data_IF_080641725808
#
_entry.id   IF_080641725808
#
_cell.length_a   1.000
_cell.length_b   1.000
_cell.length_c   1.000
_cell.angle_alpha   90.00
_cell.angle_beta   90.00
_cell.angle_gamma   90.00
#
_symmetry.space_group_name_H-M   'P 1'
#
loop_
_entity.id
_entity.type
_entity.pdbx_description
1 polymer ?
#
# COMPACT_ATOMS: atom_id res chain seq x y z
N UNK A 1 14.16 -5.22 -0.78
CA UNK A 1 13.68 -6.43 -0.32
C UNK A 1 13.63 -7.48 -1.65
N UNK A 2 14.54 -8.56 -1.74
CA UNK A 2 14.27 -9.34 -2.68
C UNK A 2 12.58 -10.34 -2.67
N UNK A 3 12.01 -10.32 -3.94
CA UNK A 3 11.19 -11.21 -4.13
C UNK A 3 10.74 -11.90 -5.00
N UNK A 4 10.71 -12.73 -5.65
CA UNK A 4 10.22 -13.63 -6.45
C UNK A 4 9.11 -14.41 -6.95
N UNK A 5 8.69 -14.11 -8.15
CA UNK A 5 7.55 -14.89 -8.38
C UNK A 5 8.26 -15.96 -9.39
N UNK A 6 6.95 -17.43 -8.81
CA UNK A 6 7.62 -18.82 -9.69
C UNK A 6 6.49 -19.16 -10.47
N UNK A 7 7.02 -20.18 -11.50
CA UNK A 7 5.74 -20.51 -12.26
C UNK A 7 5.51 -21.87 -12.29
N UNK A 8 4.19 -23.04 -12.12
CA UNK A 8 4.21 -24.31 -12.21
C UNK A 8 3.65 -24.52 -13.25
N UNK A 9 4.31 -25.69 -14.27
CA UNK A 9 3.25 -25.22 -15.72
C UNK A 9 3.61 -27.17 -16.14
N UNK A 10 2.70 -27.78 -16.17
CA UNK A 10 2.48 -28.95 -16.47
C UNK A 10 3.36 -30.17 -15.38
N UNK A 11 3.01 -29.72 -14.06
CA UNK A 11 3.35 -30.04 -13.07
C UNK A 11 4.86 -30.20 -12.59
N UNK A 12 5.95 -29.38 -13.32
CA UNK A 12 6.72 -28.99 -13.19
C UNK A 12 6.75 -27.15 -12.99
N UNK A 13 7.56 -27.21 -11.87
CA UNK A 13 7.97 -25.82 -11.18
C UNK A 13 9.32 -25.19 -11.59
N UNK A 14 8.97 -23.90 -12.04
CA UNK A 14 9.97 -22.92 -12.75
C UNK A 14 10.10 -21.79 -11.42
N UNK A 15 11.44 -22.01 -11.22
CA UNK A 15 11.70 -20.72 -9.60
C UNK A 15 12.21 -19.69 -10.28
N UNK A 16 12.45 -18.36 -9.39
CA UNK A 16 12.57 -17.29 -10.07
C UNK A 16 12.45 -15.98 -11.44
N UNK A 17 11.71 -16.76 -11.63
CA UNK A 17 10.93 -16.11 -12.95
C UNK A 17 11.22 -15.17 -13.34
N UNK A 18 10.24 -13.92 -12.62
CA UNK A 18 10.41 -12.66 -12.02
C UNK A 18 11.32 -12.82 -10.74
N UNK A 19 11.70 -11.58 -10.79
CA UNK A 19 12.76 -11.27 -9.29
C UNK A 19 12.78 -9.39 -9.53
N UNK A 20 12.13 -9.03 -7.80
CA UNK A 20 11.89 -7.73 -7.70
C UNK A 20 12.69 -7.47 -6.44
N UNK A 21 13.35 -6.18 -6.22
CA UNK A 21 14.31 -5.43 -5.60
C UNK A 21 12.61 -4.49 -5.16
N UNK A 22 12.07 -4.61 -4.34
CA UNK A 22 10.92 -4.00 -3.61
C UNK A 22 11.71 -3.10 -2.14
N UNK A 23 11.56 -1.94 -2.43
CA UNK A 23 11.59 -1.01 -1.11
C UNK A 23 10.27 -0.85 -0.84
N UNK A 24 9.43 -1.76 -0.01
CA UNK A 24 8.55 -0.77 0.60
C UNK A 24 8.51 0.06 2.02
N UNK A 25 7.57 0.89 1.72
CA UNK A 25 7.48 2.40 2.20
C UNK A 25 6.10 2.55 3.24
N UNK A 26 6.27 3.08 4.22
CA UNK A 26 5.40 3.08 5.28
C UNK A 26 4.94 4.81 4.84
N UNK A 27 3.75 4.60 5.02
CA UNK A 27 2.98 6.01 4.73
C UNK A 27 3.71 7.66 5.07
N UNK A 28 4.38 6.97 6.29
CA UNK A 28 4.82 8.40 7.20
C UNK A 28 6.08 8.61 6.34
N UNK A 29 6.89 7.74 5.69
CA UNK A 29 8.28 7.87 4.74
C UNK A 29 7.78 9.06 3.62
N UNK A 30 6.35 8.04 3.20
CA UNK A 30 5.59 8.59 1.47
C UNK A 30 5.12 10.15 1.76
N UNK A 31 4.87 10.57 3.32
CA UNK A 31 4.50 11.89 3.48
C UNK A 31 5.51 12.87 3.69
N UNK A 32 6.80 12.22 4.22
CA UNK A 32 8.06 13.04 4.35
C UNK A 32 8.43 13.88 3.24
N UNK A 33 8.77 12.70 2.30
CA UNK A 33 9.20 12.83 0.81
C UNK A 33 7.91 13.76 -0.13
N UNK A 34 6.77 13.57 0.03
CA UNK A 34 5.99 14.48 -0.12
C UNK A 34 6.64 16.07 0.56
N UNK A 35 6.42 15.93 1.75
CA UNK A 35 6.72 17.43 2.14
C UNK A 35 7.96 17.98 1.38
N UNK A 36 9.52 17.21 1.41
CA UNK A 36 10.70 17.16 0.66
C UNK A 36 10.54 18.05 -0.65
N UNK A 37 9.71 17.32 -1.54
CA UNK A 37 9.23 17.78 -2.83
C UNK A 37 8.64 18.81 -2.92
N UNK A 38 8.13 19.55 -1.91
CA UNK A 38 7.40 20.97 -1.92
C UNK A 38 5.77 20.98 -2.14
N UNK A 39 5.47 19.44 -1.34
CA UNK A 39 4.00 19.82 -1.50
C UNK A 39 3.51 20.63 0.24
N UNK A 40 2.38 21.70 0.05
CA UNK A 40 1.78 22.03 0.94
C UNK A 40 1.37 21.49 2.11
N UNK A 41 0.38 20.18 2.01
CA UNK A 41 0.00 19.46 2.59
C UNK A 41 -0.02 17.96 2.09
N UNK A 42 0.28 17.05 2.85
CA UNK A 42 -0.74 15.49 2.44
C UNK A 42 -1.55 14.61 3.50
N UNK A 43 -2.02 14.31 2.71
CA UNK A 43 -3.72 13.19 3.52
C UNK A 43 -3.56 12.17 3.07
N UNK A 44 -3.96 11.54 4.01
CA UNK A 44 -4.28 10.19 4.09
C UNK A 44 -5.80 9.35 4.10
N UNK A 45 -5.92 9.01 3.13
CA UNK A 45 -7.56 8.23 3.30
C UNK A 45 -7.66 7.27 3.25
N UNK A 46 -8.39 6.53 4.18
CA UNK A 46 -8.05 4.82 4.79
C UNK A 46 -9.37 4.18 3.99
N UNK A 47 -9.88 3.52 3.60
CA UNK A 47 -10.85 2.45 3.20
C UNK A 47 -11.43 2.14 4.78
N UNK A 48 -13.01 2.22 4.65
CA UNK A 48 -14.32 1.80 5.49
C UNK A 48 -14.04 0.22 5.65
N UNK A 49 -14.44 -0.41 6.97
CA UNK A 49 -15.20 -1.47 6.14
C UNK A 49 -15.77 -1.78 6.45
N UNK A 50 -16.51 -3.08 5.65
CA UNK A 50 -18.60 -3.20 5.76
C UNK A 50 -18.70 -4.47 6.72
N UNK A 51 -19.47 -4.65 6.78
CA UNK A 51 -20.17 -5.34 7.81
C UNK A 51 -19.74 -7.07 7.87
N UNK A 52 -19.32 -7.16 7.08
CA UNK A 52 -18.72 -8.58 6.63
C UNK A 52 -17.18 -8.61 6.47
N UNK A 53 -16.43 -7.74 7.26
CA UNK A 53 -15.17 -7.57 6.99
C UNK A 53 -14.46 -7.19 6.19
N UNK A 54 -14.92 -7.04 4.96
CA UNK A 54 -14.13 -6.48 3.53
C UNK A 54 -14.30 -4.72 3.34
N UNK A 55 -13.33 -4.55 2.62
CA UNK A 55 -13.65 -3.20 1.90
C UNK A 55 -14.79 -2.20 1.53
N UNK A 56 -15.18 -1.54 2.27
CA UNK A 56 -16.24 -0.86 1.46
C UNK A 56 -16.72 0.06 0.48
N UNK A 57 -15.34 0.44 0.03
CA UNK A 57 -14.97 1.50 -1.05
C UNK A 57 -14.97 3.02 -0.67
N UNK A 58 -15.85 3.40 0.81
CA UNK A 58 -15.30 4.31 1.04
C UNK A 58 -14.23 5.02 1.79
N UNK A 59 -13.43 6.29 1.12
CA UNK A 59 -12.69 6.30 1.86
C UNK A 59 -12.38 7.55 2.54
N UNK A 60 -11.93 7.87 4.11
CA UNK A 60 -12.59 8.85 4.80
C UNK A 60 -10.96 9.01 5.27
N UNK A 61 -10.92 10.56 5.23
CA UNK A 61 -9.53 10.76 5.78
C UNK A 61 -9.10 11.03 7.40
N UNK A 62 -8.07 10.37 7.83
CA UNK A 62 -7.83 10.15 8.62
C UNK A 62 -6.27 10.13 9.13
N UNK A 63 -6.20 10.49 10.76
CA UNK A 63 -5.04 10.73 11.01
C UNK A 63 -4.32 9.75 11.92
N UNK A 64 -5.08 8.58 11.80
CA UNK A 64 -4.71 7.11 12.61
C UNK A 64 -5.26 6.42 12.18
N UNK A 65 -4.76 5.60 11.28
CA UNK A 65 -5.36 4.13 10.98
C UNK A 65 -5.74 3.44 12.18
N UNK A 66 -6.83 2.50 11.82
CA UNK A 66 -7.09 1.01 12.68
C UNK A 66 -5.80 0.44 12.24
N UNK A 67 -6.12 -0.52 13.60
CA UNK A 67 -4.94 -2.11 13.08
C UNK A 67 -5.77 -2.94 12.91
N UNK A 68 -5.73 -3.02 11.42
CA UNK A 68 -6.28 -4.02 10.45
C UNK A 68 -5.23 -5.08 10.21
N UNK A 69 -5.84 -6.40 9.73
CA UNK A 69 -4.48 -7.84 9.18
C UNK A 69 -4.38 -6.98 7.73
N UNK A 70 -5.38 -6.22 6.97
CA UNK A 70 -5.00 -6.04 6.02
C UNK A 70 -5.50 -4.58 5.89
N UNK A 71 -5.47 -3.08 4.83
CA UNK A 71 -6.23 -2.05 4.34
C UNK A 71 -5.93 -1.50 3.39
N UNK A 72 -6.21 -0.44 3.11
CA UNK A 72 -6.43 0.38 1.63
C UNK A 72 -6.42 1.90 2.21
N UNK A 73 -5.28 2.17 1.37
CA UNK A 73 -5.17 3.81 2.07
C UNK A 73 -4.64 4.55 0.86
N UNK A 74 -5.19 5.87 0.69
CA UNK A 74 -4.83 6.75 -0.18
C UNK A 74 -4.05 7.87 -0.13
N UNK A 75 -2.54 8.14 -0.53
CA UNK A 75 -1.67 9.48 -0.23
C UNK A 75 -2.02 10.67 -0.85
N UNK A 76 -2.60 11.44 -0.49
CA UNK A 76 -2.32 12.99 -1.48
C UNK A 76 -2.32 13.93 -1.32
N UNK A 77 -1.62 14.33 -1.85
CA UNK A 77 -0.60 15.78 -1.63
C UNK A 77 -1.58 16.74 -2.30
N UNK A 78 -1.42 18.01 -1.66
CA UNK A 78 -2.35 19.52 -1.45
C UNK A 78 -1.16 20.39 -2.03
N UNK A 79 -1.18 20.98 -3.50
CA UNK A 79 -0.15 22.11 -3.78
C UNK A 79 -0.08 23.10 -3.68
#
# INVERSE_FOLDING_TARGET
AVFHIHFRVGGKKIEQVFTYDWRLWSISEIREIMHEVGFAKSHVYWEGTAKDGSGDGNFTRVDHGESCESWIAYVVGEK
#
